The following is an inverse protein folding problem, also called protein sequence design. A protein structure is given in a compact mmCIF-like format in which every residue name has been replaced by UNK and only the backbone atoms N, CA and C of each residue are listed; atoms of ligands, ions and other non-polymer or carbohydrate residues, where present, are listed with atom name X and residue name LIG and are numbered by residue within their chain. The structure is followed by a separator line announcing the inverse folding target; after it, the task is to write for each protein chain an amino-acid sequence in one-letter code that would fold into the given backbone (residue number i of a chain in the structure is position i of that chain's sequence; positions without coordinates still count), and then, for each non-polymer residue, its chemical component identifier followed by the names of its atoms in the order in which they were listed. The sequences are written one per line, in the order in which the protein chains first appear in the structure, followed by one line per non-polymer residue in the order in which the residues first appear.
data_IF_553977808981
#
_entry.id   IF_553977808981
#
_cell.length_a   1.000
_cell.length_b   1.000
_cell.length_c   1.000
_cell.angle_alpha   90.00
_cell.angle_beta   90.00
_cell.angle_gamma   90.00
#
_symmetry.space_group_name_H-M   'P 1'
#
loop_
_entity.id
_entity.type
_entity.pdbx_description
1 polymer ?
#
# COMPACT_ATOMS: atom_id res chain seq x y z
N UNK A 1 -19.21 -13.13 12.92
CA UNK A 1 -18.48 -12.58 11.53
C UNK A 1 -18.25 -10.85 12.30
N UNK A 2 -17.16 -10.55 12.07
CA UNK A 2 -16.61 -9.55 12.31
C UNK A 2 -16.12 -8.63 10.97
N UNK A 3 -16.12 -7.76 10.51
CA UNK A 3 -15.90 -6.91 9.46
C UNK A 3 -15.51 -5.20 10.41
N UNK A 4 -14.30 -5.25 10.35
CA UNK A 4 -13.30 -4.02 11.11
C UNK A 4 -13.15 -3.40 9.70
N UNK A 5 -13.46 -2.11 9.89
CA UNK A 5 -13.05 -1.00 8.78
C UNK A 5 -12.00 0.04 9.36
N UNK A 6 -11.01 0.40 8.32
CA UNK A 6 -10.35 1.13 8.64
C UNK A 6 -10.97 3.14 8.16
N UNK A 7 -11.27 3.66 9.38
CA UNK A 7 -11.56 4.85 8.94
C UNK A 7 -10.93 5.86 9.19
N UNK A 8 -11.27 7.20 8.68
CA UNK A 8 -9.90 8.65 9.04
C UNK A 8 -10.88 8.71 10.11
N UNK A 9 -10.84 10.18 10.60
CA UNK A 9 -10.56 10.80 11.61
C UNK A 9 -12.12 11.58 12.23
N UNK A 10 -12.81 11.52 10.62
CA UNK A 10 -13.86 12.15 10.62
C UNK A 10 -15.06 11.30 10.42
N UNK A 11 -14.31 9.65 10.62
CA UNK A 11 -15.37 8.19 10.73
C UNK A 11 -16.04 7.82 9.20
N UNK A 12 -15.42 8.76 7.92
CA UNK A 12 -15.38 7.78 7.04
C UNK A 12 -14.72 6.72 6.98
N UNK A 13 -14.93 5.48 5.78
CA UNK A 13 -14.09 5.08 5.64
C UNK A 13 -12.88 5.18 4.13
N UNK A 14 -11.54 4.88 5.12
CA UNK A 14 -10.16 5.31 4.45
C UNK A 14 -10.38 4.71 3.29
N UNK A 15 -10.27 5.57 2.17
CA UNK A 15 -9.66 4.87 0.46
C UNK A 15 -8.15 4.03 0.66
N UNK A 16 -8.09 3.05 0.00
CA UNK A 16 -6.62 3.16 -0.61
C UNK A 16 -5.79 3.98 -1.44
N UNK A 17 -4.63 3.58 -1.08
CA UNK A 17 -3.62 4.19 -1.44
C UNK A 17 -3.41 4.54 -2.80
N UNK A 18 -3.97 3.55 -3.36
CA UNK A 18 -3.96 3.46 -5.13
C UNK A 18 -5.49 4.82 -5.30
N UNK A 19 -6.40 4.48 -5.24
CA UNK A 19 -8.11 5.82 -5.01
C UNK A 19 -7.54 6.56 -4.78
N UNK A 20 -6.61 7.12 -3.63
CA UNK A 20 -5.99 8.91 -3.89
C UNK A 20 -5.38 9.30 -4.86
N UNK A 21 -4.39 8.00 -5.16
CA UNK A 21 -3.36 8.93 -6.27
C UNK A 21 -3.57 9.17 -7.71
N UNK A 22 -4.98 7.89 -7.87
CA UNK A 22 -5.49 8.22 -9.05
C UNK A 22 -6.30 9.44 -9.12
N UNK A 23 -7.27 9.66 -8.36
CA UNK A 23 -7.89 10.70 -8.44
C UNK A 23 -7.03 12.07 -7.99
N UNK A 24 -6.46 12.57 -7.18
CA UNK A 24 -5.27 13.94 -6.92
C UNK A 24 -4.11 13.92 -7.93
N UNK A 25 -3.67 12.96 -8.43
CA UNK A 25 -2.41 12.91 -8.77
C UNK A 25 -1.19 13.27 -8.23
N UNK A 26 -1.52 13.40 -7.02
CA UNK A 26 -0.30 14.09 -6.25
C UNK A 26 0.20 13.24 -4.73
N UNK A 27 1.41 12.58 -5.19
CA UNK A 27 1.54 11.87 -3.25
C UNK A 27 2.25 12.57 -2.80
N UNK A 28 1.93 13.87 -2.66
CA UNK A 28 3.54 14.85 -1.69
C UNK A 28 2.40 14.49 -0.43
N UNK A 29 1.25 14.37 -0.24
CA UNK A 29 0.55 14.45 1.36
C UNK A 29 1.04 12.97 1.91
N UNK A 30 1.16 12.53 1.02
CA UNK A 30 1.14 10.97 1.93
C UNK A 30 2.91 10.47 1.87
N UNK A 31 3.81 11.67 1.59
CA UNK A 31 4.76 11.33 1.68
C UNK A 31 5.40 10.96 3.04
N UNK A 32 5.31 11.05 3.96
CA UNK A 32 5.65 11.08 5.63
C UNK A 32 5.01 9.86 5.77
N UNK A 33 3.80 8.82 5.37
CA UNK A 33 3.39 8.25 5.57
C UNK A 33 4.09 6.85 4.90
N UNK A 34 4.58 7.24 3.69
CA UNK A 34 4.98 6.38 3.05
C UNK A 34 6.85 5.95 3.64
N UNK A 35 7.11 7.55 4.18
CA UNK A 35 8.54 6.83 4.48
C UNK A 35 8.64 6.37 5.63
N UNK A 36 7.65 6.74 6.57
CA UNK A 36 7.14 5.77 8.28
C UNK A 36 7.41 4.05 7.62
N UNK A 37 5.81 3.88 6.76
CA UNK A 37 5.69 2.58 6.28
C UNK A 37 6.77 1.90 5.83
N UNK A 38 7.74 2.79 4.71
CA UNK A 38 8.53 1.82 3.73
C UNK A 38 10.00 1.36 5.27
N UNK A 39 10.07 2.08 6.54
CA UNK A 39 11.38 2.26 7.48
C UNK A 39 10.32 0.76 8.33
N UNK A 40 9.17 1.02 8.69
CA UNK A 40 8.62 -0.05 9.56
C UNK A 40 9.04 -1.37 9.08
N UNK A 41 8.68 -1.48 7.35
CA UNK A 41 8.61 -2.54 6.57
C UNK A 41 9.99 -3.34 6.35
N UNK A 42 11.02 -2.22 6.50
CA UNK A 42 12.15 -2.72 5.79
C UNK A 42 12.71 -3.50 7.34
N UNK A 43 12.53 -2.69 8.73
CA UNK A 43 12.69 -3.17 9.70
C UNK A 43 12.33 -4.47 10.44
N UNK A 44 10.94 -4.92 9.77
CA UNK A 44 9.89 -6.09 11.01
C UNK A 44 10.18 -7.34 10.10
N UNK A 45 10.66 -6.98 8.37
CA UNK A 45 10.43 -8.09 7.14
C UNK A 45 9.29 -8.65 7.22
N UNK A 46 7.87 -7.84 6.87
CA UNK A 46 6.95 -8.43 6.93
C UNK A 46 6.11 -9.42 6.02
N UNK A 47 6.02 -11.00 6.77
CA UNK A 47 5.55 -12.23 5.17
C UNK A 47 4.62 -11.49 4.74
N UNK A 48 5.08 -11.18 3.19
CA UNK A 48 3.97 -10.33 2.08
C UNK A 48 4.20 -11.40 0.91
N UNK A 49 3.19 -11.63 -0.10
CA UNK A 49 3.08 -12.05 -1.36
C UNK A 49 3.33 -10.92 -2.17
N UNK A 50 2.38 -9.73 -1.87
CA UNK A 50 3.22 -8.33 -2.94
C UNK A 50 2.44 -7.13 -1.90
N UNK A 51 3.36 -6.18 -1.85
CA UNK A 51 2.77 -5.13 -1.75
C UNK A 51 2.14 -4.19 -3.37
N UNK A 52 1.29 -3.95 -3.08
CA UNK A 52 -0.15 -3.07 -4.17
C UNK A 52 -0.75 -2.32 -3.06
N UNK A 53 -0.70 -1.29 -3.85
CA UNK A 53 -1.17 -0.13 -3.35
C UNK A 53 -2.90 0.11 -3.17
N UNK A 54 -3.80 -1.13 -3.53
CA UNK A 54 -4.91 -1.34 -3.62
C UNK A 54 -4.79 -1.74 -2.09
N UNK A 55 -3.93 -2.83 -1.64
CA UNK A 55 -3.84 -3.50 -0.84
C UNK A 55 -3.52 -2.67 1.01
N UNK A 56 -3.29 -1.02 0.67
CA UNK A 56 -2.65 0.22 1.47
C UNK A 56 -3.94 0.32 1.69
N UNK A 57 -4.68 1.02 2.54
CA UNK A 57 -5.46 1.77 3.26
C UNK A 57 -5.12 3.30 3.50
N UNK A 58 -5.13 4.26 2.90
CA UNK A 58 -4.41 5.75 3.17
C UNK A 58 -5.49 6.34 4.43
N UNK A 59 -5.24 5.94 5.85
CA UNK A 59 -5.99 6.54 6.34
C UNK A 59 -5.81 8.04 7.25
N UNK A 60 -6.83 9.36 6.97
CA UNK A 60 -6.04 10.21 7.74
C UNK A 60 -6.45 10.49 9.41
N UNK A 61 -5.63 9.71 10.02
CA UNK A 61 -5.70 9.85 11.44
C UNK A 61 -5.82 11.21 12.02
N UNK A 62 -5.83 12.46 11.44
CA UNK A 62 -5.99 13.97 11.95
C UNK A 62 -6.06 14.23 10.70
N UNK A 63 -6.41 15.82 10.73
CA UNK A 63 -6.56 16.33 9.59
C UNK A 63 -5.16 17.10 8.53
N UNK A 64 -4.72 16.25 7.20
CA UNK A 64 -4.15 16.25 6.53
C UNK A 64 -2.44 15.54 6.97
N UNK A 65 -2.89 14.45 7.94
CA UNK A 65 -1.69 13.34 8.39
C UNK A 65 -2.26 12.44 7.81
N UNK A 66 -1.32 11.18 7.45
CA UNK A 66 -1.97 10.10 7.11
C UNK A 66 -0.94 8.72 7.36
N UNK A 67 -1.45 7.77 7.60
CA UNK A 67 -0.47 6.62 7.79
C UNK A 67 -1.19 5.54 6.91
N UNK A 68 -0.57 4.41 6.81
CA UNK A 68 -0.65 3.29 5.82
C UNK A 68 -1.23 2.12 6.51
N UNK A 69 -2.08 1.71 6.46
CA UNK A 69 -2.86 0.09 6.86
C UNK A 69 -2.79 -0.75 5.18
N UNK A 70 -2.30 -1.83 6.56
CA UNK A 70 -2.24 -3.13 5.03
C UNK A 70 -3.65 -3.91 5.49
N UNK A 71 -4.30 -4.08 4.74
CA UNK A 71 -5.47 -4.49 4.72
C UNK A 71 -5.82 -5.99 3.85
N UNK A 72 -4.50 -6.03 3.20
CA UNK A 72 -4.66 -7.47 2.57
C UNK A 72 -3.21 -8.06 2.11
N UNK A 73 -2.88 -9.14 2.00
CA UNK A 73 -1.75 -9.50 1.39
C UNK A 73 -0.57 -10.72 1.98
N UNK A 74 -1.13 -11.51 3.11
CA UNK A 74 -0.49 -11.99 3.84
C UNK A 74 -0.01 -13.56 2.92
N UNK A 75 1.46 -13.70 3.08
CA UNK A 75 1.45 -14.83 2.39
C UNK A 75 0.66 -16.40 2.39
N UNK A 76 0.98 -17.71 1.70
CA UNK A 76 0.51 -18.86 1.88
C UNK A 76 1.82 -19.81 2.60
N UNK A 77 1.22 -20.78 3.66
CA UNK A 77 2.25 -21.62 4.76
C UNK A 77 3.82 -21.69 4.25
N UNK A 78 3.84 -22.19 2.58
CA UNK A 78 5.30 -22.82 2.29
C UNK A 78 6.04 -21.46 2.19
N UNK A 79 5.76 -20.56 1.92
CA UNK A 79 6.93 -19.20 1.68
C UNK A 79 6.84 -18.38 2.75
N UNK A 80 6.19 -18.49 3.87
CA UNK A 80 6.17 -17.99 5.18
C UNK A 80 7.82 -18.55 6.22
N UNK A 81 7.98 -20.14 5.96
CA UNK A 81 9.36 -20.88 6.60
C UNK A 81 10.19 -20.30 6.07
N UNK A 82 10.39 -20.13 4.61
CA UNK A 82 11.66 -19.39 3.96
C UNK A 82 11.97 -18.60 4.53
N UNK A 83 11.31 -17.85 4.81
CA UNK A 83 11.99 -15.89 5.36
C UNK A 83 11.64 -16.01 6.77
N UNK A 84 11.11 -16.92 7.49
CA UNK A 84 11.50 -17.11 8.76
C UNK A 84 13.24 -17.99 9.10
N UNK A 85 13.45 -18.87 8.26
CA UNK A 85 14.67 -19.29 8.28
C UNK A 85 16.29 -18.43 7.35
N UNK A 86 16.18 -16.94 6.68
CA UNK A 86 17.11 -16.37 6.58
C UNK A 86 16.44 -14.82 6.50
N UNK A 87 17.27 -14.00 7.72
CA UNK A 87 17.17 -13.03 7.72
C UNK A 87 17.26 -12.22 6.71
N UNK A 88 18.22 -12.59 6.27
CA UNK A 88 18.89 -12.23 4.47
C UNK A 88 18.36 -11.51 3.58
N UNK A 89 17.90 -12.70 3.32
CA UNK A 89 16.60 -13.16 2.56
C UNK A 89 15.41 -12.40 3.00
N UNK A 90 15.07 -12.80 3.98
CA UNK A 90 13.60 -11.53 4.49
C UNK A 90 14.01 -9.85 4.39
N UNK A 91 14.99 -9.38 4.39
CA UNK A 91 15.30 -8.21 4.39
C UNK A 91 15.96 -7.65 2.55
N UNK A 92 16.35 -8.53 2.12
CA UNK A 92 16.28 -8.11 0.71
C UNK A 92 14.66 -8.54 -0.45
N UNK A 93 14.20 -9.21 0.33
CA UNK A 93 13.07 -9.35 0.08
C UNK A 93 12.10 -7.73 0.03
N UNK A 94 12.14 -7.97 1.82
CA UNK A 94 11.28 -6.53 2.08
C UNK A 94 11.77 -4.82 1.03
N UNK A 95 13.41 -5.29 1.18
CA UNK A 95 13.62 -3.77 0.40
C UNK A 95 12.72 -3.66 -1.11
N UNK A 96 12.84 -5.09 -1.85
CA UNK A 96 12.53 -5.05 -3.24
C UNK A 96 11.08 -5.17 -2.86
N UNK A 97 10.33 -5.10 -1.90
CA UNK A 97 8.79 -5.00 -1.86
C UNK A 97 8.68 -3.22 -1.50
N UNK A 98 9.02 -2.53 -0.82
CA UNK A 98 9.43 -1.27 -0.71
C UNK A 98 9.92 -0.86 -2.05
N UNK A 99 11.16 -1.11 -2.92
CA UNK A 99 11.51 -0.20 -4.15
C UNK A 99 9.52 -0.64 -5.28
N UNK A 100 9.27 -1.59 -5.22
CA UNK A 100 7.97 -2.26 -5.89
C UNK A 100 6.78 -1.18 -5.68
N UNK A 101 6.86 -0.87 -4.65
CA UNK A 101 5.82 0.07 -3.81
C UNK A 101 6.10 1.26 -4.77
N UNK A 102 7.11 1.95 -4.28
CA UNK A 102 7.46 3.18 -5.24
C UNK A 102 7.37 3.15 -6.54
N UNK A 103 7.76 2.13 -7.41
CA UNK A 103 7.67 2.02 -8.54
C UNK A 103 6.09 1.65 -9.11
N UNK A 104 5.21 1.83 -8.52
CA UNK A 104 4.15 1.22 -8.63
C UNK A 104 3.09 2.50 -8.44
N UNK A 105 3.46 3.12 -7.31
CA UNK A 105 3.23 4.77 -7.48
C UNK A 105 3.46 5.66 -8.59
N UNK A 106 4.95 5.57 -9.34
CA UNK A 106 4.78 6.36 -10.28
C UNK A 106 4.84 5.85 -11.19
N UNK A 107 4.25 4.12 -11.95
CA UNK A 107 3.23 3.58 -12.64
C UNK A 107 1.29 4.13 -12.70
N UNK A 108 1.04 4.35 -11.69
CA UNK A 108 -0.27 5.09 -11.45
C UNK A 108 -0.32 6.90 -11.37
N UNK A 109 0.47 7.39 -11.40
CA UNK A 109 0.72 8.66 -11.40
C UNK A 109 0.96 8.61 -12.81
N UNK A 110 1.87 8.00 -13.77
CA UNK A 110 1.87 8.36 -15.26
C UNK A 110 0.41 7.35 -15.81
N UNK A 111 0.12 6.18 -15.95
CA UNK A 111 -1.30 6.11 -16.20
C UNK A 111 -2.28 6.85 -16.18
N UNK A 112 -2.33 7.37 -15.07
CA UNK A 112 -3.06 8.86 -14.88
C UNK A 112 -3.46 9.99 -16.06
N UNK A 113 -2.21 10.52 -15.78
CA UNK A 113 -1.34 11.41 -16.65
C UNK A 113 -2.14 10.97 -18.15
N UNK A 114 -1.63 9.62 -18.79
CA UNK A 114 -2.02 9.17 -20.05
C UNK A 114 -3.33 8.94 -19.96
N UNK A 115 -4.50 8.99 -19.03
CA UNK A 115 -5.99 9.04 -19.04
C UNK A 115 -6.09 6.99 -19.14
N UNK A 116 -5.29 6.11 -19.10
CA UNK A 116 -5.06 5.07 -19.49
C UNK A 116 -5.78 4.48 -17.95
N UNK A 117 -6.45 3.58 -17.78
CA UNK A 117 -7.22 2.93 -17.07
C UNK A 117 -6.03 1.64 -16.73
N UNK A 118 -5.45 2.10 -15.42
CA UNK A 118 -4.33 0.59 -14.92
C UNK A 118 -4.97 -0.64 -15.03
N UNK A 119 -5.46 -1.27 -16.17
CA UNK A 119 -6.33 -2.37 -16.30
C UNK A 119 -5.68 -3.09 -15.55
N UNK A 120 -4.15 -3.63 -15.14
CA UNK A 120 -3.17 -4.65 -14.28
C UNK A 120 -3.24 -4.20 -12.82
N UNK A 121 -3.63 -2.92 -12.02
CA UNK A 121 -3.28 -2.56 -11.15
C UNK A 121 -4.72 -2.23 -10.25
N UNK A 122 -5.44 -3.19 -10.34
CA UNK A 122 -6.89 -3.76 -9.40
C UNK A 122 -7.77 -2.53 -8.93
N UNK A 123 -8.30 -1.76 -10.35
CA UNK A 123 -8.96 -0.26 -9.98
C UNK A 123 -10.29 -1.24 -9.74
N UNK A 124 -11.21 -0.42 -8.60
CA UNK A 124 -12.63 -0.92 -8.41
C UNK A 124 -13.51 0.43 -9.18
N UNK A 125 -13.95 0.36 -10.26
CA UNK A 125 -14.94 1.63 -11.20
C UNK A 125 -15.90 2.05 -9.78
N UNK A 126 -15.72 3.19 -9.56
CA UNK A 126 -16.49 4.37 -8.41
C UNK A 126 -17.90 3.94 -9.74
N UNK A 127 -19.05 3.91 -9.05
CA UNK A 127 -20.27 3.40 -9.51
C UNK A 127 -20.79 5.12 -9.95
N UNK A 128 -20.78 5.48 -11.30
CA UNK A 128 -21.78 6.11 -11.84
C UNK A 128 -23.56 5.98 -11.53
#
# INVERSE_FOLDING_TARGET
LVVDLVRDHDGLISRSLFDYLWETGDPAPFQPALTEFAEFWKTHTIPNRKLALFNLAAQEYEPGKYRLQLIDGFLKKPVYSLVRLSHRYALGKSQRQIKDMYRYIDKALKAREENKLPGELGFLKSRT
#
